data_IF_141740956054
#
_entry.id   IF_141740956054
#
_cell.length_a   1.000
_cell.length_b   1.000
_cell.length_c   1.000
_cell.angle_alpha   90.00
_cell.angle_beta   90.00
_cell.angle_gamma   90.00
#
_symmetry.space_group_name_H-M   'P 1'
#
loop_
_entity.id
_entity.type
_entity.pdbx_description
1 polymer ?
#
# COMPACT_ATOMS: atom_id res chain seq x y z
N UNK A 1 24.78 5.04 7.04
CA UNK A 1 24.79 3.67 6.88
C UNK A 1 23.21 3.35 6.67
N UNK A 2 22.80 3.11 5.35
CA UNK A 2 21.25 2.70 5.22
C UNK A 2 21.90 1.14 5.57
N UNK A 3 21.11 0.59 6.45
CA UNK A 3 21.68 -1.26 6.98
C UNK A 3 20.93 -1.98 5.69
N UNK A 4 21.63 -2.89 5.49
CA UNK A 4 20.98 -4.14 4.42
C UNK A 4 19.98 -4.62 4.36
N UNK A 5 18.63 -3.88 4.39
CA UNK A 5 17.65 -4.94 4.77
C UNK A 5 16.64 -4.13 3.64
N UNK A 6 17.19 -4.12 2.53
CA UNK A 6 16.50 -3.67 0.81
C UNK A 6 15.83 -4.77 0.40
N UNK A 7 15.46 -5.93 1.19
CA UNK A 7 14.49 -7.02 0.61
C UNK A 7 13.73 -7.33 1.39
N UNK A 8 13.48 -6.84 3.11
CA UNK A 8 12.97 -7.79 3.79
C UNK A 8 11.92 -6.56 4.09
N UNK A 9 10.51 -6.82 4.81
CA UNK A 9 9.16 -6.35 5.48
C UNK A 9 9.77 -6.19 6.67
N UNK A 10 9.88 -4.82 7.20
CA UNK A 10 10.20 -4.52 8.47
C UNK A 10 9.07 -5.15 9.81
N UNK A 11 7.90 -4.96 9.18
CA UNK A 11 6.70 -5.88 10.06
C UNK A 11 6.60 -7.07 9.95
N UNK A 12 6.92 -7.46 9.28
CA UNK A 12 6.70 -9.27 9.42
C UNK A 12 7.83 -10.23 8.53
N UNK A 13 8.84 -9.60 8.14
CA UNK A 13 10.33 -10.16 7.60
C UNK A 13 9.73 -11.24 6.12
N UNK A 14 8.63 -10.79 5.77
CA UNK A 14 8.42 -11.22 4.46
C UNK A 14 9.06 -10.62 3.63
N UNK A 15 9.43 -10.68 2.05
CA UNK A 15 10.35 -10.38 1.19
C UNK A 15 9.25 -8.74 0.88
N UNK A 16 9.95 -7.65 1.21
CA UNK A 16 9.81 -6.32 0.88
C UNK A 16 9.30 -6.17 -0.65
N UNK A 17 8.40 -5.30 -1.01
CA UNK A 17 8.84 -5.43 -2.71
C UNK A 17 9.08 -3.87 -2.41
N UNK A 18 9.43 -3.04 -1.89
CA UNK A 18 9.95 -1.86 -1.70
C UNK A 18 9.12 -1.24 -0.48
N UNK A 19 9.60 0.56 -0.56
CA UNK A 19 9.22 1.29 0.51
C UNK A 19 7.42 1.92 0.36
N UNK A 20 6.74 1.62 1.23
CA UNK A 20 5.36 1.86 1.42
C UNK A 20 5.23 2.22 3.08
N UNK A 21 4.41 3.68 2.94
CA UNK A 21 4.36 3.93 3.59
C UNK A 21 5.39 4.47 4.94
N UNK A 22 6.78 4.79 4.37
CA UNK A 22 7.64 5.12 4.75
C UNK A 22 8.60 4.43 5.47
N UNK A 23 8.52 3.00 4.77
CA UNK A 23 9.50 1.92 4.98
C UNK A 23 9.40 0.87 4.28
N UNK A 24 10.22 0.10 4.33
CA UNK A 24 10.34 -1.50 3.40
C UNK A 24 9.28 -1.88 3.65
N UNK A 25 8.14 -2.59 2.73
CA UNK A 25 7.22 -3.54 3.23
C UNK A 25 6.94 -4.61 2.11
N UNK A 26 6.67 -5.60 2.89
CA UNK A 26 5.43 -6.14 1.94
C UNK A 26 4.11 -6.08 1.59
N UNK A 27 3.78 -6.62 0.27
CA UNK A 27 2.26 -6.77 -0.45
C UNK A 27 0.98 -6.85 0.60
N UNK A 28 1.41 -8.00 1.37
CA UNK A 28 0.31 -7.96 2.89
C UNK A 28 0.00 -6.76 3.45
N UNK A 29 0.96 -6.62 3.64
CA UNK A 29 1.65 -5.56 4.88
C UNK A 29 1.08 -4.06 4.77
N UNK A 30 1.31 -3.50 3.47
CA UNK A 30 1.19 -2.51 2.53
C UNK A 30 -0.79 -2.68 2.43
N UNK A 31 -0.82 -3.49 2.51
CA UNK A 31 -2.88 -3.14 1.76
C UNK A 31 -3.35 -3.48 3.49
N UNK A 32 -2.76 -4.46 4.19
CA UNK A 32 -3.15 -4.61 5.57
C UNK A 32 -3.30 -2.88 6.25
N UNK A 33 -2.43 -2.24 6.54
CA UNK A 33 -2.05 -1.08 7.05
C UNK A 33 -2.86 0.18 6.59
N UNK A 34 -2.80 0.09 5.03
CA UNK A 34 -3.62 0.71 3.95
C UNK A 34 -5.61 1.22 4.57
N UNK A 35 -5.84 -0.44 5.13
CA UNK A 35 -7.10 -0.64 5.04
C UNK A 35 -7.60 -0.49 6.77
N UNK A 36 -6.68 -0.26 7.56
CA UNK A 36 -6.36 -0.74 9.22
C UNK A 36 -6.24 0.72 10.38
N UNK A 37 -4.97 1.30 9.27
CA UNK A 37 -4.16 2.46 9.87
C UNK A 37 -5.44 3.50 10.86
N UNK A 38 -6.36 3.94 10.45
CA UNK A 38 -7.57 4.29 11.12
C UNK A 38 -8.26 3.64 12.15
N UNK A 39 -8.22 2.53 12.61
CA UNK A 39 -8.47 1.48 13.44
C UNK A 39 -8.18 1.48 14.36
N UNK A 40 -6.72 1.88 14.38
CA UNK A 40 -5.77 1.48 15.86
C UNK A 40 -6.19 2.68 17.35
N UNK A 41 -6.12 1.86 18.04
CA UNK A 41 -7.45 2.38 19.37
C UNK A 41 -8.73 2.21 19.33
N UNK A 42 -9.25 1.87 18.45
CA UNK A 42 -11.24 1.45 18.19
C UNK A 42 -11.08 0.07 18.52
N UNK A 43 -12.06 -0.13 19.37
CA UNK A 43 -12.82 -1.28 19.84
C UNK A 43 -12.67 -2.53 19.24
N UNK A 44 -12.50 -2.09 17.63
CA UNK A 44 -12.51 -3.32 16.79
C UNK A 44 -10.61 -4.05 16.74
N UNK A 45 -9.94 -3.60 17.34
CA UNK A 45 -9.02 -3.68 17.39
C UNK A 45 -8.00 -3.92 18.60
N UNK A 46 -8.63 -4.93 19.44
CA UNK A 46 -8.19 -5.62 20.87
C UNK A 46 -7.23 -6.93 20.57
N UNK A 47 -6.40 -6.80 21.44
CA UNK A 47 -5.55 -8.52 21.27
C UNK A 47 -5.90 -9.25 22.52
N UNK A 48 -6.38 -10.26 22.23
CA UNK A 48 -7.20 -11.54 22.87
C UNK A 48 -5.56 -11.75 23.67
N UNK A 49 -4.65 -11.35 23.59
CA UNK A 49 -3.67 -11.81 24.57
C UNK A 49 -2.82 -10.46 25.58
N UNK A 50 -1.82 -10.91 25.50
CA UNK A 50 -1.44 -9.79 25.56
C UNK A 50 -0.40 -8.35 25.40
N UNK A 51 -1.04 -7.91 24.10
CA UNK A 51 -0.23 -7.21 22.92
C UNK A 51 1.16 -7.40 23.01
N UNK A 52 1.48 -8.00 22.93
CA UNK A 52 2.58 -8.47 22.23
C UNK A 52 2.56 -10.02 21.38
N UNK A 53 1.62 -9.91 20.59
CA UNK A 53 1.83 -11.29 19.89
C UNK A 53 3.26 -11.31 18.70
N UNK A 54 3.97 -12.08 18.37
CA UNK A 54 4.85 -12.47 17.55
C UNK A 54 4.42 -12.33 16.22
N UNK A 55 4.75 -11.31 15.27
CA UNK A 55 4.53 -10.83 14.24
C UNK A 55 5.35 -11.23 13.01
N UNK A 56 5.53 -12.19 12.33
CA UNK A 56 6.18 -12.71 11.37
C UNK A 56 5.29 -13.47 9.75
N UNK A 57 5.92 -13.86 8.85
CA UNK A 57 5.14 -14.03 8.05
C UNK A 57 4.46 -14.97 7.86
N UNK A 58 4.57 -15.88 8.92
CA UNK A 58 3.68 -16.93 9.38
C UNK A 58 2.80 -16.77 10.37
N UNK A 59 2.55 -15.83 10.85
CA UNK A 59 1.67 -15.47 12.44
C UNK A 59 0.77 -14.05 12.42
N UNK A 60 1.48 -13.25 11.21
CA UNK A 60 1.04 -12.21 11.29
C UNK A 60 -0.74 -11.78 11.06
N UNK A 61 -1.46 -13.46 10.67
CA UNK A 61 -2.55 -13.50 10.57
C UNK A 61 -3.49 -13.49 11.85
N UNK A 62 -2.58 -14.03 12.75
CA UNK A 62 -3.32 -14.70 14.31
C UNK A 62 -3.50 -13.13 15.18
N UNK A 63 -2.81 -11.88 15.17
CA UNK A 63 -3.23 -11.23 15.67
C UNK A 63 -3.42 -9.71 15.27
N UNK A 64 -4.77 -9.42 14.62
CA UNK A 64 -4.55 -7.85 13.54
C UNK A 64 -4.15 -7.10 14.40
N UNK A 65 -4.65 -6.97 16.15
CA UNK A 65 -4.04 -5.44 16.93
C UNK A 65 -2.94 -5.49 17.00
N UNK A 66 -2.32 -6.52 17.01
CA UNK A 66 -0.41 -6.57 17.46
C UNK A 66 0.06 -6.17 15.80
N UNK A 67 -0.52 -6.23 14.65
CA UNK A 67 -0.03 -6.34 13.75
C UNK A 67 -0.03 -5.02 13.27
N UNK A 68 -0.76 -4.29 13.59
CA UNK A 68 -1.17 -2.98 13.24
C UNK A 68 -0.81 -2.40 14.22
N UNK A 69 -0.38 -2.43 15.53
CA UNK A 69 0.40 -1.65 16.47
C UNK A 69 2.02 -1.85 16.02
N UNK A 70 2.54 -3.09 15.47
CA UNK A 70 3.96 -3.21 14.98
C UNK A 70 4.44 -2.06 14.18
N UNK A 71 3.00 -2.10 12.97
CA UNK A 71 3.19 -1.14 11.41
C UNK A 71 3.52 0.06 11.78
N UNK A 72 2.67 0.68 12.73
CA UNK A 72 3.43 2.29 13.26
C UNK A 72 4.46 2.11 14.62
N UNK A 73 4.74 0.95 15.28
CA UNK A 73 6.00 1.35 15.57
C UNK A 73 7.27 0.79 15.25
N UNK A 74 6.90 0.39 13.76
CA UNK A 74 8.42 0.61 13.22
C UNK A 74 8.34 1.64 11.81
N UNK A 75 7.59 2.27 12.06
CA UNK A 75 7.81 4.14 11.38
C UNK A 75 6.45 3.65 10.02
N UNK A 76 5.80 3.16 10.27
CA UNK A 76 4.42 3.35 9.64
C UNK A 76 3.64 4.52 9.28
N UNK A 77 3.30 5.53 8.43
CA UNK A 77 2.75 6.65 9.00
C UNK A 77 1.42 6.61 8.02
N UNK A 78 0.64 6.75 8.61
CA UNK A 78 -1.02 7.38 8.25
C UNK A 78 -1.06 8.19 7.34
N UNK A 79 -0.13 9.45 7.41
CA UNK A 79 -0.50 10.52 6.80
C UNK A 79 -0.31 10.56 5.41
N UNK A 80 0.55 9.03 4.79
CA UNK A 80 0.81 8.97 3.56
C UNK A 80 -0.70 8.17 2.90
N UNK A 81 -1.94 7.45 3.82
CA UNK A 81 -2.80 7.73 2.88
C UNK A 81 -3.85 8.42 2.64
N UNK A 82 -4.09 8.74 1.21
CA UNK A 82 -4.95 9.66 0.72
C UNK A 82 -6.30 9.53 1.77
N UNK A 83 -6.99 11.30 1.95
CA UNK A 83 -7.97 11.43 2.46
C UNK A 83 -9.64 11.19 1.66
N UNK A 84 -10.43 10.73 2.00
CA UNK A 84 -11.58 10.84 0.89
C UNK A 84 -11.76 11.81 -0.01
N UNK A 85 -11.38 12.89 0.64
CA UNK A 85 -11.52 14.00 -0.40
C UNK A 85 -10.46 14.39 -1.31
N UNK A 86 -9.06 13.92 -1.05
CA UNK A 86 -7.80 13.66 -1.77
C UNK A 86 -8.45 12.35 -2.70
N UNK A 87 -9.00 11.29 -2.29
CA UNK A 87 -9.29 10.54 -3.49
C UNK A 87 -10.66 11.02 -4.23
N UNK A 88 -11.42 11.31 -3.84
CA UNK A 88 -12.38 11.96 -4.66
C UNK A 88 -11.56 12.39 -6.02
N UNK A 89 -11.47 13.31 -5.48
CA UNK A 89 -10.22 14.41 -6.13
C UNK A 89 -9.30 13.53 -7.56
N UNK A 90 -9.02 12.73 -7.05
CA UNK A 90 -7.71 11.75 -7.95
C UNK A 90 -8.91 11.08 -8.86
N UNK A 91 -10.14 10.72 -8.52
CA UNK A 91 -10.68 9.51 -8.97
C UNK A 91 -11.27 10.53 -10.19
N UNK A 92 -12.05 11.55 -10.04
CA UNK A 92 -12.32 12.78 -10.95
C UNK A 92 -11.38 13.52 -11.97
N UNK A 93 -10.03 13.37 -11.64
CA UNK A 93 -9.10 13.57 -12.53
C UNK A 93 -8.77 12.47 -13.10
N UNK A 94 -8.50 10.88 -12.70
CA UNK A 94 -8.81 9.97 -13.57
C UNK A 94 -9.66 9.95 -14.72
N UNK A 95 -10.79 10.27 -13.69
CA UNK A 95 -12.25 9.73 -14.90
C UNK A 95 -12.29 10.83 -16.46
N UNK A 96 -11.70 12.44 -15.86
CA UNK A 96 -11.63 13.52 -17.17
C UNK A 96 -10.34 13.17 -18.16
N UNK A 97 -9.14 12.50 -17.65
CA UNK A 97 -8.15 12.07 -18.03
C UNK A 97 -8.37 10.91 -19.13
N UNK A 98 -8.94 9.95 -18.76
CA UNK A 98 -9.49 8.74 -19.80
C UNK A 98 -10.74 9.41 -20.49
N UNK A 99 -11.66 10.43 -20.20
CA UNK A 99 -12.66 10.68 -21.54
C UNK A 99 -11.40 11.83 -22.57
N UNK A 100 -10.70 12.13 -22.04
CA UNK A 100 -10.02 13.18 -22.90
C UNK A 100 -9.28 12.22 -23.78
N UNK A 101 -8.43 10.80 -23.42
CA UNK A 101 -7.58 10.18 -24.46
C UNK A 101 -8.24 9.27 -25.46
N UNK A 102 -9.49 9.10 -25.09
CA UNK A 102 -10.75 8.67 -25.78
C UNK A 102 -10.87 9.56 -27.08
N UNK A 103 -10.93 10.83 -27.11
CA UNK A 103 -10.76 11.58 -28.14
C UNK A 103 -9.35 11.85 -29.16
N UNK A 104 -8.50 11.12 -28.81
CA UNK A 104 -7.28 11.05 -29.14
C UNK A 104 -7.98 10.22 -30.38
N UNK A 105 -7.80 11.37 -31.52
CA UNK A 105 -8.19 9.99 -33.11
C UNK A 105 -7.32 9.54 -32.95
N UNK A 106 -7.53 7.29 -33.20
CA UNK A 106 -6.19 6.63 -33.77
C UNK A 106 -6.31 6.97 -35.11
N UNK A 107 -5.00 7.93 -35.30
CA UNK A 107 -4.16 7.86 -36.06
C UNK A 107 -3.98 6.93 -36.97
N UNK A 108 -4.78 6.53 -37.82
CA UNK A 108 -4.97 5.16 -38.88
C UNK A 108 -3.07 4.56 -38.99
N UNK A 109 -3.09 3.70 -38.45
CA UNK A 109 -1.85 2.66 -38.76
C UNK A 109 -2.33 2.60 -40.28
N UNK A 110 -1.69 3.56 -41.65
CA UNK A 110 -1.62 2.82 -42.88
C UNK A 110 -1.02 1.68 -43.35
N UNK A 111 -1.77 0.74 -43.68
CA UNK A 111 -0.89 -0.53 -43.77
C UNK A 111 0.47 -0.61 -45.19
N UNK A 112 0.78 0.71 -46.02
CA UNK A 112 0.74 0.61 -47.22
C UNK A 112 1.60 1.61 -47.50
N UNK A 113 2.71 1.88 -46.80
CA UNK A 113 4.03 3.16 -47.45
C UNK A 113 5.26 2.13 -46.67
N UNK A 114 5.28 1.57 -47.52
CA UNK A 114 6.89 1.12 -48.29
C UNK A 114 6.71 0.86 -49.45
N UNK A 115 7.34 2.51 -49.86
CA UNK A 115 8.01 2.78 -51.35
C UNK A 115 9.03 2.28 -51.43
N UNK A 116 9.55 1.73 -52.78
CA UNK A 116 10.28 1.17 -53.52
C UNK A 116 10.66 -0.35 -53.83
#
# INVERSE_FOLDING_TARGET
MPNNDQGRCLVCDDVAIGISFGIPTCMPCKAFFRRNAVKLGTREFVCQHNGECIVTYKYRRSCNCCRLAKCFRVGMKKSFILTNEEREARNKLVATNRLKRGKIPKLQCIPWVCST
#
